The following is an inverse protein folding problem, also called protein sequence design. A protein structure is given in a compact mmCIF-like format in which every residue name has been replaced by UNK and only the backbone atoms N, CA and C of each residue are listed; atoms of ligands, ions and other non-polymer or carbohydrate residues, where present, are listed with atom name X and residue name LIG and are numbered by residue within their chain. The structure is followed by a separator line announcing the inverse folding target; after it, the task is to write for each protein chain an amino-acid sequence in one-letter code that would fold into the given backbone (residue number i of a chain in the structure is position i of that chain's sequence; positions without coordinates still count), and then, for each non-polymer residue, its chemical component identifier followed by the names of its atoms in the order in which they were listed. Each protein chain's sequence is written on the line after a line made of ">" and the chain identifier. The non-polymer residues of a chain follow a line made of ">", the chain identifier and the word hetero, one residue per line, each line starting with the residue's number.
data_IF_144296849877
#
_entry.id   IF_144296849877
#
_cell.length_a   1.000
_cell.length_b   1.000
_cell.length_c   1.000
_cell.angle_alpha   90.00
_cell.angle_beta   90.00
_cell.angle_gamma   90.00
#
_symmetry.space_group_name_H-M   'P 1'
#
loop_
_entity.id
_entity.type
_entity.pdbx_description
1 polymer ?
#
# COMPACT_ATOMS: atom_id res chain seq x y z
N UNK A 1 0.23 23.05 -8.93
CA UNK A 1 -0.86 22.27 -9.18
C UNK A 1 -0.25 21.39 -8.80
N UNK A 2 -1.23 20.36 -8.10
CA UNK A 2 -0.61 18.83 -7.62
C UNK A 2 -1.35 17.77 -8.55
N UNK A 3 -0.62 16.95 -8.44
CA UNK A 3 -0.71 15.39 -9.54
C UNK A 3 -1.05 14.74 -8.52
N UNK A 4 -2.19 14.00 -9.23
CA UNK A 4 -3.04 12.80 -8.60
C UNK A 4 -2.92 11.93 -9.42
N UNK A 5 -2.91 10.66 -8.31
CA UNK A 5 -2.35 9.09 -9.17
C UNK A 5 -3.53 8.01 -8.36
N UNK A 6 -3.79 6.93 -9.38
CA UNK A 6 -4.20 5.80 -8.86
C UNK A 6 -2.78 5.05 -8.33
N UNK A 7 -2.79 4.20 -7.41
CA UNK A 7 -1.98 4.27 -6.56
C UNK A 7 -2.46 2.84 -6.01
N UNK A 8 -2.09 1.52 -6.52
CA UNK A 8 -2.20 0.03 -6.16
C UNK A 8 -1.77 -0.71 -5.81
N UNK A 9 -1.74 -1.31 -4.49
CA UNK A 9 -1.35 -2.53 -3.90
C UNK A 9 -2.16 -3.70 -4.18
N UNK A 10 -1.45 -4.72 -4.67
CA UNK A 10 -1.76 -6.13 -4.49
C UNK A 10 -0.52 -7.22 -4.38
N UNK A 11 -0.62 -7.84 -2.97
CA UNK A 11 0.62 -9.22 -3.10
C UNK A 11 -0.38 -9.66 -1.73
N UNK A 12 0.38 -11.13 -1.61
CA UNK A 12 0.40 -12.18 -0.32
C UNK A 12 1.39 -11.61 0.57
N UNK A 13 1.23 -11.57 1.86
CA UNK A 13 2.29 -11.73 3.00
C UNK A 13 2.25 -13.17 3.27
N UNK A 14 3.05 -13.74 4.09
CA UNK A 14 3.21 -14.56 4.36
C UNK A 14 2.30 -15.01 5.82
N UNK A 15 1.54 -16.00 5.73
CA UNK A 15 1.09 -16.88 6.87
C UNK A 15 1.37 -16.51 8.08
N UNK A 16 2.59 -16.30 8.36
CA UNK A 16 3.81 -16.06 9.63
C UNK A 16 3.81 -14.51 9.54
N UNK A 17 3.16 -13.33 9.71
CA UNK A 17 3.44 -12.43 9.33
C UNK A 17 3.36 -11.75 10.33
N UNK A 18 4.27 -10.75 10.67
CA UNK A 18 4.27 -10.65 12.27
C UNK A 18 3.04 -9.69 12.53
N UNK A 19 2.43 -9.73 13.58
CA UNK A 19 1.52 -9.23 14.62
C UNK A 19 1.72 -7.97 14.37
N UNK A 20 2.27 -7.43 14.64
CA UNK A 20 2.73 -5.91 14.53
C UNK A 20 2.65 -5.03 13.31
N UNK A 21 3.16 -5.69 12.50
CA UNK A 21 3.07 -5.30 10.89
C UNK A 21 1.56 -5.67 10.89
N UNK A 22 1.51 -6.68 10.92
CA UNK A 22 -0.63 -6.59 10.48
C UNK A 22 -1.31 -5.64 11.25
N UNK A 23 -0.70 -5.26 11.93
CA UNK A 23 -1.49 -4.04 13.10
C UNK A 23 -1.57 -2.77 12.21
N UNK A 24 -0.31 -2.55 11.98
CA UNK A 24 0.36 -1.57 11.36
C UNK A 24 -0.33 -1.06 10.20
N UNK A 25 -0.51 -1.97 9.35
CA UNK A 25 -1.21 -2.62 7.84
C UNK A 25 -2.89 -1.67 8.31
N UNK A 26 -3.80 -2.45 9.36
CA UNK A 26 -4.64 -2.45 9.55
C UNK A 26 -4.71 -0.82 9.78
N UNK A 27 -4.10 -0.21 10.54
CA UNK A 27 -4.04 0.91 10.59
C UNK A 27 -4.03 1.87 9.16
N UNK A 28 -2.84 1.71 8.31
CA UNK A 28 -3.16 2.08 7.58
C UNK A 28 -4.21 1.82 6.60
N UNK A 29 -5.05 0.92 6.53
CA UNK A 29 -6.11 0.89 5.95
C UNK A 29 -7.35 1.67 6.82
N UNK A 30 -6.91 2.32 7.23
CA UNK A 30 -8.19 2.84 8.20
C UNK A 30 -9.05 1.72 9.14
N UNK A 31 -8.82 0.96 9.55
CA UNK A 31 -9.34 0.23 10.62
C UNK A 31 -9.58 0.08 11.64
N UNK A 32 -8.31 0.57 12.88
CA UNK A 32 -8.49 1.19 13.79
C UNK A 32 -8.51 2.94 13.55
N UNK A 33 -8.76 3.50 14.55
CA UNK A 33 -8.21 4.95 14.58
C UNK A 33 -7.34 5.66 15.15
N UNK A 34 -6.60 4.64 15.92
CA UNK A 34 -5.60 5.46 16.48
C UNK A 34 -3.99 4.24 15.92
N UNK A 35 -2.87 4.42 15.43
CA UNK A 35 -1.59 3.84 15.25
C UNK A 35 -1.21 2.93 16.51
N UNK A 36 -0.52 1.89 15.90
CA UNK A 36 -0.42 0.76 17.41
C UNK A 36 0.51 1.46 18.23
N UNK A 37 0.71 0.93 19.60
CA UNK A 37 1.89 1.55 20.47
C UNK A 37 3.33 1.71 20.10
N UNK A 38 3.74 2.10 19.99
CA UNK A 38 5.19 2.44 19.30
C UNK A 38 5.09 2.20 17.81
N UNK A 39 3.91 2.61 17.20
CA UNK A 39 3.96 2.44 15.53
C UNK A 39 3.76 4.48 15.33
N UNK A 40 4.54 4.65 14.23
CA UNK A 40 4.49 5.39 13.57
C UNK A 40 4.38 6.74 14.32
N UNK A 41 5.13 7.04 15.85
CA UNK A 41 5.07 8.66 16.42
C UNK A 41 6.25 9.33 16.20
N UNK A 42 7.26 8.93 14.80
CA UNK A 42 8.12 9.21 14.27
C UNK A 42 8.06 9.22 13.01
N UNK A 43 7.99 8.18 12.36
CA UNK A 43 8.04 7.76 11.29
C UNK A 43 7.04 7.41 10.01
N UNK A 44 5.55 7.89 10.57
CA UNK A 44 4.02 7.61 9.51
C UNK A 44 3.27 8.43 10.28
N UNK A 45 3.02 9.95 9.85
CA UNK A 45 2.41 11.14 9.86
C UNK A 45 1.11 10.91 10.00
N UNK A 46 0.30 9.77 9.62
CA UNK A 46 -1.10 9.37 8.88
C UNK A 46 -1.41 8.37 8.10
N UNK A 47 -2.58 7.02 8.01
CA UNK A 47 -3.01 6.15 7.28
C UNK A 47 -3.09 6.45 5.52
N UNK A 48 -1.85 5.81 5.15
CA UNK A 48 -2.08 5.91 3.51
C UNK A 48 -2.81 5.22 2.67
N UNK A 49 -3.47 4.33 3.49
CA UNK A 49 -4.52 3.14 2.49
C UNK A 49 -5.88 3.03 2.87
N UNK A 50 -5.79 3.94 3.69
CA UNK A 50 -7.48 4.37 4.32
C UNK A 50 -8.42 4.90 3.48
N UNK A 51 -9.35 4.62 2.80
CA UNK A 51 -9.81 4.22 1.19
C UNK A 51 -11.03 5.85 1.74
N UNK A 52 -10.94 6.88 0.76
CA UNK A 52 -11.46 7.98 0.81
C UNK A 52 -12.68 8.06 0.22
N UNK A 53 -13.80 8.13 1.18
CA UNK A 53 -15.44 8.63 0.60
C UNK A 53 -15.68 9.53 0.01
N UNK A 54 -14.13 10.70 -0.18
CA UNK A 54 -14.73 11.58 -1.73
C UNK A 54 -13.92 11.15 -2.18
N UNK A 55 -13.11 9.86 -2.84
CA UNK A 55 -12.11 9.42 -3.84
C UNK A 55 -12.79 10.19 -5.13
N UNK A 56 -11.86 10.35 -6.38
CA UNK A 56 -12.09 10.30 -7.40
C UNK A 56 -11.86 9.65 -8.53
N UNK A 57 -11.31 8.73 -8.01
CA UNK A 57 -11.13 7.03 -8.77
C UNK A 57 -12.80 7.20 -9.34
N UNK A 58 -12.34 6.56 -10.44
CA UNK A 58 -14.25 5.85 -10.79
C UNK A 58 -14.00 4.42 -9.85
N UNK A 59 -15.51 4.48 -9.42
CA UNK A 59 -15.25 3.41 -8.40
C UNK A 59 -15.01 3.49 -6.89
N UNK A 60 -14.23 4.53 -7.04
CA UNK A 60 -13.67 5.30 -5.52
C UNK A 60 -12.29 4.20 -5.36
N UNK A 61 -12.15 4.64 -4.14
CA UNK A 61 -10.92 4.09 -3.07
C UNK A 61 -11.51 2.58 -2.85
N UNK A 62 -10.24 1.57 -2.73
CA UNK A 62 -10.70 0.09 -1.91
C UNK A 62 -9.86 -0.19 -1.51
N UNK A 63 -9.86 -1.00 -0.03
CA UNK A 63 -8.33 -1.48 0.78
C UNK A 63 -9.14 -2.75 1.42
N UNK A 64 -7.89 -3.46 1.44
CA UNK A 64 -8.84 -4.82 2.51
C UNK A 64 -7.16 -5.93 2.49
N UNK A 65 -7.48 -6.07 3.66
CA UNK A 65 -6.32 -7.19 4.52
C UNK A 65 -7.24 -8.56 4.60
N UNK A 66 -6.94 -9.52 4.64
CA UNK A 66 -7.82 -10.73 4.69
C UNK A 66 -7.05 -12.33 4.76
N UNK A 67 -7.12 -13.37 5.32
CA UNK A 67 -6.38 -14.65 5.96
C UNK A 67 -7.12 -15.17 4.32
N UNK A 68 -6.33 -15.78 3.49
CA UNK A 68 -6.12 -16.97 2.41
C UNK A 68 -5.47 -17.99 2.64
N UNK A 69 -5.66 -18.66 1.76
CA UNK A 69 -5.16 -20.31 1.40
C UNK A 69 -3.34 -19.88 1.09
N UNK A 70 -3.61 -18.89 0.57
CA UNK A 70 -1.87 -18.03 0.12
C UNK A 70 -1.42 -17.18 1.47
N UNK A 71 -1.80 -17.40 1.92
CA UNK A 71 -1.32 -15.92 3.17
C UNK A 71 -2.28 -15.08 3.30
N UNK A 72 -1.78 -13.79 3.88
CA UNK A 72 -2.86 -12.58 4.28
C UNK A 72 -2.58 -11.67 2.55
N UNK A 73 -3.80 -11.96 1.98
CA UNK A 73 -4.28 -11.37 0.93
C UNK A 73 -4.32 -9.52 0.93
N UNK A 74 -3.66 -8.82 0.56
CA UNK A 74 -3.30 -7.26 0.56
C UNK A 74 -3.83 -7.17 -0.44
N UNK A 75 -5.02 -5.73 -0.90
CA UNK A 75 -5.28 -5.45 -2.12
C UNK A 75 -5.61 -3.79 -1.57
N UNK A 76 -5.04 -2.39 -2.12
CA UNK A 76 -5.71 -1.83 -2.17
C UNK A 76 -5.77 -0.95 -3.06
N UNK A 77 -6.49 -0.02 -3.51
CA UNK A 77 -6.40 0.95 -4.64
C UNK A 77 -7.20 2.40 -4.19
N UNK A 78 -6.08 3.67 -3.69
CA UNK A 78 -6.16 4.50 -3.66
C UNK A 78 -5.83 5.85 -4.59
N UNK A 79 -6.66 6.82 -4.62
CA UNK A 79 -6.34 8.32 -5.01
C UNK A 79 -5.06 8.99 -3.85
N UNK A 80 -4.20 9.12 -4.55
CA UNK A 80 -2.93 9.93 -3.89
C UNK A 80 -2.95 11.23 -4.40
N UNK A 81 -2.34 12.08 -3.46
CA UNK A 81 -1.39 13.57 -3.97
C UNK A 81 -0.32 12.95 -4.68
N UNK A 82 0.88 14.11 -4.82
CA UNK A 82 1.84 13.96 -4.87
C UNK A 82 2.57 13.72 -3.99
N UNK A 83 2.71 14.81 -2.69
CA UNK A 83 2.79 14.81 -1.08
C UNK A 83 2.68 13.04 -0.85
N UNK A 84 1.61 12.69 -1.26
CA UNK A 84 1.01 11.12 -0.36
C UNK A 84 1.93 10.00 -0.99
N UNK A 85 2.62 10.46 -2.58
CA UNK A 85 3.06 9.76 -3.49
C UNK A 85 4.28 9.33 -2.72
N UNK A 86 5.19 10.96 -2.48
CA UNK A 86 6.75 10.56 -1.83
C UNK A 86 6.56 9.95 -0.46
N UNK A 87 5.45 9.44 -0.01
CA UNK A 87 4.76 7.98 0.75
C UNK A 87 4.99 6.93 0.50
N UNK A 88 5.17 6.69 -0.64
CA UNK A 88 5.27 5.25 -1.17
C UNK A 88 5.97 4.50 -1.07
N UNK A 89 7.24 5.42 -0.57
CA UNK A 89 8.36 4.17 -0.23
C UNK A 89 8.08 3.61 1.72
N UNK A 90 7.59 4.52 2.36
CA UNK A 90 7.05 3.91 3.59
C UNK A 90 6.12 2.48 3.59
N UNK A 91 5.40 2.36 2.59
CA UNK A 91 4.22 1.40 2.49
C UNK A 91 5.13 0.18 1.65
N UNK A 92 6.00 0.40 0.98
CA UNK A 92 6.82 -0.46 0.36
C UNK A 92 7.73 -1.14 1.23
N UNK A 93 8.40 -0.59 1.90
CA UNK A 93 9.41 -0.94 2.83
C UNK A 93 8.33 -1.55 4.22
N UNK A 94 7.40 -1.34 4.71
CA UNK A 94 6.67 -1.90 5.19
C UNK A 94 6.22 -3.67 4.95
N UNK A 95 5.71 -3.66 3.93
CA UNK A 95 5.31 -4.54 2.87
C UNK A 95 6.40 -6.09 2.51
N UNK A 96 7.66 -5.46 1.53
CA UNK A 96 8.63 -6.18 1.33
C UNK A 96 9.30 -7.12 2.28
N UNK A 97 9.35 -7.20 3.28
CA UNK A 97 10.28 -8.56 4.01
C UNK A 97 9.55 -9.78 3.92
N UNK A 98 8.11 -9.19 3.86
CA UNK A 98 7.04 -10.17 4.46
C UNK A 98 5.86 -10.28 3.35
N UNK A 99 6.56 -10.65 2.09
CA UNK A 99 5.69 -11.05 1.07
C UNK A 99 6.04 -12.01 1.07
N UNK A 100 5.20 -13.01 0.66
CA UNK A 100 4.76 -14.50 0.26
C UNK A 100 5.63 -14.86 -0.96
N UNK A 101 5.36 -14.36 -2.21
CA UNK A 101 6.28 -14.70 -2.91
C UNK A 101 6.68 -13.50 -4.12
N UNK A 102 7.97 -13.65 -4.95
CA UNK A 102 8.31 -12.50 -5.87
C UNK A 102 6.98 -12.60 -6.44
N UNK A 103 7.08 -10.82 -7.23
CA UNK A 103 6.26 -10.67 -8.45
C UNK A 103 5.26 -9.11 -8.07
N UNK A 104 4.91 -9.05 -9.34
CA UNK A 104 3.85 -7.86 -9.18
C UNK A 104 3.34 -7.25 -7.56
N UNK A 105 3.71 -6.27 -7.44
CA UNK A 105 3.31 -5.70 -6.36
C UNK A 105 2.24 -4.62 -6.56
N UNK A 106 2.31 -4.09 -7.63
CA UNK A 106 1.18 -2.98 -7.88
C UNK A 106 1.63 -2.15 -9.28
N UNK A 107 1.18 -1.14 -8.92
CA UNK A 107 1.45 0.11 -9.43
C UNK A 107 1.14 1.48 -8.85
N UNK A 108 1.66 2.41 -9.76
CA UNK A 108 0.89 3.76 -9.52
C UNK A 108 0.80 4.68 -10.96
N UNK A 109 -0.07 5.35 -11.41
CA UNK A 109 -0.53 6.05 -12.70
C UNK A 109 -1.09 7.37 -12.01
N UNK A 110 -0.25 8.56 -12.41
CA UNK A 110 -0.72 9.85 -13.00
C UNK A 110 -2.34 9.90 -13.81
N UNK A 111 -2.96 10.28 -13.54
CA UNK A 111 -4.75 11.04 -14.06
C UNK A 111 -4.56 10.88 -15.57
N UNK A 112 -3.08 11.51 -15.88
CA UNK A 112 -3.63 11.77 -17.49
C UNK A 112 -2.84 10.68 -18.17
N UNK A 113 -1.69 9.62 -17.46
CA UNK A 113 -0.55 9.05 -17.95
C UNK A 113 -1.49 7.67 -18.69
N UNK A 114 -1.08 6.75 -19.78
CA UNK A 114 -1.58 6.24 -19.89
C UNK A 114 -1.20 4.56 -19.73
N UNK A 115 0.77 4.66 -19.22
CA UNK A 115 1.51 3.88 -18.45
C UNK A 115 1.47 3.51 -17.14
N UNK A 116 1.13 2.84 -16.41
CA UNK A 116 1.35 2.79 -15.20
C UNK A 116 2.61 1.94 -14.81
N UNK A 117 3.37 2.77 -13.83
CA UNK A 117 4.71 2.69 -13.19
C UNK A 117 4.34 1.26 -12.32
N UNK A 118 4.81 0.13 -12.62
CA UNK A 118 4.89 -1.37 -11.86
C UNK A 118 5.68 -1.36 -10.80
N UNK A 119 5.42 -1.84 -10.07
CA UNK A 119 6.33 -1.86 -8.91
C UNK A 119 6.92 -3.70 -8.41
N UNK A 120 7.92 -4.33 -8.49
CA UNK A 120 8.07 -5.79 -8.00
C UNK A 120 8.57 -6.09 -6.53
N UNK A 121 8.27 -7.16 -6.21
CA UNK A 121 8.40 -7.60 -4.71
C UNK A 121 9.61 -8.56 -5.18
N UNK A 122 10.75 -8.42 -4.37
CA UNK A 122 11.44 -9.86 -4.70
C UNK A 122 12.61 -9.61 -3.45
N UNK A 123 12.80 -10.80 -2.85
CA UNK A 123 14.02 -11.07 -2.10
C UNK A 123 14.07 -10.12 -0.54
N UNK A 124 12.66 -9.58 -0.62
CA UNK A 124 12.68 -9.06 0.50
C UNK A 124 12.42 -7.38 0.62
N UNK A 125 12.94 -6.97 -0.76
CA UNK A 125 12.77 -5.82 -1.30
C UNK A 125 11.89 -5.38 -2.48
N UNK A 126 12.03 -4.43 -3.31
CA UNK A 126 11.46 -3.94 -4.26
C UNK A 126 11.83 -3.63 -4.86
N UNK A 127 11.99 -3.94 -6.53
CA UNK A 127 12.23 -2.63 -7.83
C UNK A 127 11.07 -2.01 -8.05
N UNK A 128 10.89 -0.65 -8.19
CA UNK A 128 9.87 0.60 -9.30
C UNK A 128 10.88 0.50 -10.41
N UNK A 129 10.30 -0.80 -11.24
CA UNK A 129 10.97 -0.48 -12.77
C UNK A 129 10.44 0.83 -13.73
N UNK A 130 10.94 1.71 -13.65
CA UNK A 130 10.46 2.70 -14.48
C UNK A 130 10.79 2.32 -16.43
N UNK A 131 10.21 2.48 -17.11
CA UNK A 131 9.59 1.30 -18.28
C UNK A 131 10.28 1.14 -19.32
#
# INVERSE_FOLDING_TARGET
>A
MSLHYEVVFTCFLREDTPAPVLDALRWHLGLPGEPPQGYGADEYAYPLLSPDPHSRLPGGDFASLRLQDAGWGLYSRNYWLDDDLGELVTVLDLLAPHVARPGPGGFFREEDELRPTVFTFRDGGYDALEP
#
